data_IF_542882051844
#
_entry.id   IF_542882051844
#
_cell.length_a   1.000
_cell.length_b   1.000
_cell.length_c   1.000
_cell.angle_alpha   90.00
_cell.angle_beta   90.00
_cell.angle_gamma   90.00
#
_symmetry.space_group_name_H-M   'P 1'
#
loop_
_entity.id
_entity.type
_entity.pdbx_description
1 polymer ?
#
# COMPACT_ATOMS: atom_id res chain seq x y z
N UNK A 1 -16.67 -2.79 9.40
CA UNK A 1 -14.97 -2.48 9.42
C UNK A 1 -14.39 -1.02 9.40
N UNK A 2 -13.14 -0.53 10.62
CA UNK A 2 -12.34 0.33 10.50
C UNK A 2 -11.42 0.55 9.24
N UNK A 3 -11.29 0.96 8.11
CA UNK A 3 -10.14 1.33 6.72
C UNK A 3 -9.46 2.21 6.67
N UNK A 4 -8.16 2.37 5.92
CA UNK A 4 -7.24 2.75 6.05
C UNK A 4 -6.82 2.88 4.66
N UNK A 5 -6.58 4.32 4.14
CA UNK A 5 -6.27 3.80 3.06
C UNK A 5 -4.79 5.07 3.08
N UNK A 6 -4.02 4.71 2.55
CA UNK A 6 -2.64 5.29 2.72
C UNK A 6 -2.33 5.84 0.89
N UNK A 7 -2.52 6.59 0.37
CA UNK A 7 -2.00 6.99 -0.74
C UNK A 7 -0.86 8.21 -0.49
N UNK A 8 -0.12 7.44 -1.60
CA UNK A 8 1.35 8.39 -2.23
C UNK A 8 1.63 8.69 -3.30
N UNK A 9 0.57 9.96 -3.89
CA UNK A 9 0.85 10.50 -5.44
C UNK A 9 1.04 11.98 -5.58
N UNK A 10 1.76 12.35 -5.76
CA UNK A 10 2.13 13.89 -6.07
C UNK A 10 0.53 14.50 -7.00
N UNK A 11 0.34 13.76 -7.92
CA UNK A 11 -0.23 14.58 -8.83
C UNK A 11 -1.82 14.49 -8.91
N UNK A 12 -2.63 15.05 -8.19
CA UNK A 12 -4.12 14.49 -8.06
C UNK A 12 -4.78 14.25 -9.23
N UNK A 13 -4.36 14.64 -10.00
CA UNK A 13 -4.83 14.63 -11.75
C UNK A 13 -4.56 12.96 -11.85
N UNK A 14 -3.32 12.03 -11.73
CA UNK A 14 -2.97 11.08 -11.74
C UNK A 14 -4.17 9.81 -12.25
N UNK A 15 -3.74 9.03 -12.92
CA UNK A 15 -4.73 7.47 -12.54
C UNK A 15 -4.56 6.76 -11.51
N UNK A 16 -3.57 7.29 -10.41
CA UNK A 16 -3.46 6.61 -9.16
C UNK A 16 -4.18 6.97 -8.43
N UNK A 17 -4.14 8.70 -8.59
CA UNK A 17 -4.94 9.24 -7.48
C UNK A 17 -6.21 9.70 -7.47
N UNK A 18 -6.37 10.24 -8.90
CA UNK A 18 -8.21 10.32 -9.25
C UNK A 18 -8.49 9.18 -9.69
N UNK A 19 -7.95 8.07 -10.10
CA UNK A 19 -8.63 6.72 -10.71
C UNK A 19 -8.93 5.73 -9.37
N UNK A 20 -7.86 5.35 -9.26
CA UNK A 20 -7.61 4.28 -8.42
C UNK A 20 -7.96 4.35 -7.18
N UNK A 21 -7.34 5.53 -6.27
CA UNK A 21 -7.73 6.07 -5.22
C UNK A 21 -9.43 6.50 -4.95
N UNK A 22 -9.77 7.36 -5.42
CA UNK A 22 -11.10 8.05 -5.40
C UNK A 22 -12.06 6.64 -5.82
N UNK A 23 -11.77 5.93 -6.47
CA UNK A 23 -12.58 4.21 -6.76
C UNK A 23 -12.62 3.58 -5.31
N UNK A 24 -11.32 3.69 -4.83
CA UNK A 24 -11.54 2.95 -3.22
C UNK A 24 -12.21 3.58 -2.56
N UNK A 25 -11.98 4.93 -1.98
CA UNK A 25 -12.77 5.96 -0.83
C UNK A 25 -14.15 5.65 -1.40
N UNK A 26 -14.70 6.23 -2.48
CA UNK A 26 -16.16 6.12 -2.47
C UNK A 26 -16.84 4.88 -2.67
N UNK A 27 -16.25 3.76 -2.62
CA UNK A 27 -16.99 2.12 -2.52
C UNK A 27 -16.60 2.53 -1.32
N UNK A 28 -15.81 3.00 -0.17
CA UNK A 28 -15.91 2.28 0.87
C UNK A 28 -16.93 3.39 2.29
N UNK A 29 -17.05 4.48 1.20
CA UNK A 29 -17.90 5.63 1.89
C UNK A 29 -19.17 5.34 1.46
N UNK A 30 -19.62 4.48 0.47
CA UNK A 30 -20.83 3.92 0.07
C UNK A 30 -21.44 2.71 1.13
N UNK A 31 -20.24 2.20 1.12
CA UNK A 31 -20.75 0.87 1.98
C UNK A 31 -21.29 1.36 3.72
N UNK A 32 -20.93 2.37 4.05
CA UNK A 32 -21.25 3.01 5.69
C UNK A 32 -20.15 2.83 6.15
N UNK A 33 -19.12 1.92 5.86
CA UNK A 33 -18.06 1.58 6.87
C UNK A 33 -16.96 3.12 7.38
N UNK A 34 -16.15 2.63 7.97
CA UNK A 34 -15.46 3.56 8.70
C UNK A 34 -14.61 3.92 8.02
N UNK A 35 -14.05 4.92 7.79
CA UNK A 35 -12.72 5.38 6.98
C UNK A 35 -12.06 6.67 7.28
N UNK A 36 -10.89 6.34 7.40
CA UNK A 36 -9.55 7.29 7.56
C UNK A 36 -8.85 7.26 6.30
N UNK A 37 -7.87 8.55 6.35
CA UNK A 37 -7.29 8.92 5.00
C UNK A 37 -5.78 9.05 5.38
N UNK A 38 -4.56 8.96 5.01
CA UNK A 38 -3.19 9.31 5.02
C UNK A 38 -2.84 9.27 3.67
N UNK A 39 -3.21 11.51 3.29
CA UNK A 39 -2.27 11.97 2.12
C UNK A 39 -1.11 12.07 2.04
N UNK A 40 0.00 11.10 1.92
CA UNK A 40 1.52 11.50 2.21
C UNK A 40 2.08 12.70 1.53
N UNK A 41 0.95 13.02 0.56
CA UNK A 41 1.60 14.26 0.25
C UNK A 41 0.52 15.81 0.14
N UNK A 42 -0.04 15.22 0.75
CA UNK A 42 -1.64 16.77 1.07
C UNK A 42 -1.39 16.70 2.46
N UNK A 43 -0.98 16.10 3.00
CA UNK A 43 -0.75 16.35 5.24
C UNK A 43 0.49 16.67 5.01
N UNK A 44 0.76 17.39 6.34
CA UNK A 44 2.23 17.99 6.60
C UNK A 44 3.01 17.03 6.82
N UNK A 45 3.66 16.22 5.91
CA UNK A 45 4.49 15.31 5.96
C UNK A 45 6.26 16.04 5.61
N UNK A 46 6.17 16.49 6.51
CA UNK A 46 7.75 17.84 6.93
C UNK A 46 8.31 17.35 8.18
N UNK A 47 9.66 17.60 8.03
CA UNK A 47 10.61 17.81 9.71
C UNK A 47 10.41 18.75 10.27
N UNK A 48 10.63 18.64 11.70
CA UNK A 48 10.23 17.46 12.32
C UNK A 48 8.98 16.92 12.50
N UNK A 49 9.18 15.50 12.18
CA UNK A 49 7.63 14.91 11.61
C UNK A 49 6.66 13.92 12.93
N UNK A 50 7.50 13.92 14.11
CA UNK A 50 7.34 12.91 14.99
C UNK A 50 5.53 12.82 15.38
N UNK A 51 4.70 14.25 15.74
CA UNK A 51 3.72 13.82 16.02
C UNK A 51 2.75 13.29 14.80
N UNK A 52 3.17 13.43 13.38
CA UNK A 52 2.87 13.22 11.97
C UNK A 52 2.77 11.46 12.22
N UNK A 53 4.12 11.53 12.82
CA UNK A 53 4.26 9.89 12.51
C UNK A 53 3.73 9.13 13.99
N UNK A 54 3.56 9.73 14.74
CA UNK A 54 2.59 9.43 16.07
C UNK A 54 1.22 9.01 15.49
N UNK A 55 0.65 10.10 15.21
CA UNK A 55 -0.90 10.33 14.38
C UNK A 55 -1.08 8.79 13.35
N UNK A 56 0.06 8.63 12.33
CA UNK A 56 -0.20 7.72 11.24
C UNK A 56 0.06 6.27 12.33
N UNK A 57 0.48 6.04 12.87
CA UNK A 57 0.89 5.22 13.81
C UNK A 57 -0.60 4.68 14.73
N UNK A 58 -1.05 5.73 15.02
CA UNK A 58 -2.49 5.69 15.86
C UNK A 58 -3.24 5.43 14.62
N UNK A 59 -3.52 5.56 13.82
CA UNK A 59 -4.50 5.27 12.35
C UNK A 59 -4.22 3.90 11.91
N UNK A 60 -2.76 3.60 11.84
CA UNK A 60 -2.53 2.20 11.58
C UNK A 60 -2.79 1.63 12.67
N UNK A 61 -3.06 1.36 14.15
CA UNK A 61 -3.15 0.80 15.26
C UNK A 61 -4.95 0.65 15.19
N UNK A 62 -5.52 1.74 14.97
CA UNK A 62 -7.15 1.75 14.67
C UNK A 62 -7.45 0.85 13.39
N UNK A 63 -6.76 0.70 12.18
CA UNK A 63 -7.24 0.35 11.40
C UNK A 63 -7.65 -1.42 11.61
N UNK A 64 -8.48 -1.91 10.57
CA UNK A 64 -8.53 -3.61 10.27
C UNK A 64 -7.90 -3.40 9.26
N UNK A 65 -8.45 -2.79 7.87
CA UNK A 65 -8.35 -3.23 6.57
C UNK A 65 -7.42 -1.61 6.26
N UNK A 66 -6.15 -2.34 5.33
CA UNK A 66 -5.19 -1.12 4.70
C UNK A 66 -5.40 -1.39 3.47
N UNK A 67 -5.40 -0.03 2.80
CA UNK A 67 -5.30 0.32 1.36
C UNK A 67 -4.00 0.82 0.83
N UNK A 68 -2.84 0.41 0.39
CA UNK A 68 -1.78 1.26 -0.19
C UNK A 68 -1.44 1.54 -1.38
N UNK A 69 -1.90 2.86 -1.85
CA UNK A 69 -1.83 2.96 -2.74
C UNK A 69 -0.86 3.96 -3.53
N UNK A 70 -0.54 3.75 -4.54
CA UNK A 70 1.19 4.49 -4.91
C UNK A 70 1.76 3.98 -6.45
N UNK A 71 2.27 4.23 -6.89
CA UNK A 71 3.22 4.31 -8.29
C UNK A 71 4.42 4.32 -8.21
N UNK A 72 4.96 3.30 -9.02
CA UNK A 72 6.52 3.16 -9.15
C UNK A 72 6.95 4.03 -9.86
N UNK A 73 8.54 4.62 -9.36
CA UNK A 73 9.23 5.33 -9.85
C UNK A 73 10.50 4.63 -9.29
N UNK A 74 11.57 4.32 -9.90
CA UNK A 74 12.84 3.65 -10.54
C UNK A 74 12.77 2.55 -9.85
N UNK A 75 11.61 1.60 -9.89
CA UNK A 75 12.13 0.50 -9.48
C UNK A 75 11.61 0.80 -7.74
N UNK A 76 10.65 1.71 -7.23
CA UNK A 76 10.73 1.72 -5.92
C UNK A 76 9.20 2.60 -5.74
N UNK A 77 8.72 2.20 -4.52
CA UNK A 77 7.39 3.44 -4.47
C UNK A 77 7.68 4.87 -4.59
N UNK A 78 7.08 5.72 -3.96
CA UNK A 78 7.24 7.21 -4.16
C UNK A 78 8.02 7.68 -3.02
N UNK A 79 9.12 8.56 -2.90
CA UNK A 79 9.81 8.68 -1.72
C UNK A 79 9.00 8.69 -0.67
N UNK A 80 7.48 9.50 -0.40
CA UNK A 80 6.57 9.73 1.00
C UNK A 80 6.32 8.40 1.12
N UNK A 81 6.14 7.34 0.19
CA UNK A 81 5.78 6.03 0.52
C UNK A 81 6.45 5.32 1.05
N UNK A 82 7.64 5.31 0.79
CA UNK A 82 8.78 4.64 1.20
C UNK A 82 9.57 5.19 2.30
N UNK A 83 9.26 6.67 2.85
CA UNK A 83 9.19 7.24 4.02
C UNK A 83 8.41 6.50 5.36
N UNK A 84 6.89 6.42 4.52
CA UNK A 84 5.97 5.94 5.23
C UNK A 84 6.39 4.52 6.39
N UNK A 85 7.15 3.86 5.37
CA UNK A 85 7.18 2.61 5.85
C UNK A 85 8.93 2.43 6.67
N UNK A 86 9.52 3.59 6.47
CA UNK A 86 10.50 3.43 6.93
C UNK A 86 10.55 4.37 8.15
N UNK A 87 9.71 5.12 8.57
CA UNK A 87 9.51 5.73 9.77
C UNK A 87 8.35 5.75 10.68
N UNK A 88 7.69 5.43 9.96
CA UNK A 88 5.87 4.47 11.02
C UNK A 88 5.81 3.26 10.68
N UNK A 89 6.38 2.29 10.10
CA UNK A 89 6.16 1.42 10.37
C UNK A 89 7.79 0.28 11.08
N UNK A 90 7.83 0.95 11.72
CA UNK A 90 9.34 1.25 13.27
C UNK A 90 9.63 -0.13 13.47
N UNK A 91 10.69 -1.01 13.93
CA UNK A 91 10.90 -1.45 15.33
C UNK A 91 9.58 -1.13 16.40
N UNK A 92 9.92 -1.89 17.29
CA UNK A 92 8.61 -1.46 18.66
C UNK A 92 7.45 -1.12 18.09
N UNK A 93 6.64 -0.72 17.23
CA UNK A 93 5.84 -0.78 16.72
C UNK A 93 4.93 -1.15 15.69
N UNK A 94 5.93 -1.73 14.32
CA UNK A 94 4.91 -2.65 13.69
C UNK A 94 5.64 -4.17 13.73
N UNK A 95 6.54 -4.34 14.36
CA UNK A 95 7.67 -5.50 14.46
C UNK A 95 8.98 -4.97 15.07
N UNK A 96 9.43 -6.52 16.17
CA UNK A 96 10.72 -6.68 16.90
C UNK A 96 11.32 -8.00 16.39
N UNK A 97 12.76 -7.32 16.20
CA UNK A 97 13.89 -8.36 15.87
C UNK A 97 13.58 -9.58 17.11
N UNK A 98 13.51 -10.86 17.20
CA UNK A 98 14.04 -11.95 17.92
C UNK A 98 15.22 -12.86 17.54
N UNK A 99 15.83 -12.84 18.54
CA UNK A 99 17.16 -13.55 17.82
C UNK A 99 16.57 -15.14 17.58
N UNK A 100 17.33 -15.79 16.76
CA UNK A 100 16.69 -17.15 16.74
C UNK A 100 18.11 -17.70 16.91
N UNK A 101 19.44 -17.28 16.68
CA UNK A 101 21.19 -17.86 16.72
C UNK A 101 21.89 -16.41 17.36
N UNK A 102 22.91 -16.29 17.72
CA UNK A 102 23.77 -15.92 18.31
C UNK A 102 24.13 -14.80 17.26
N UNK A 103 23.78 -14.66 15.95
CA UNK A 103 24.42 -14.47 14.93
C UNK A 103 23.00 -13.81 13.57
N UNK A 104 21.98 -14.26 14.26
CA UNK A 104 20.75 -14.29 13.36
C UNK A 104 19.32 -13.92 14.19
N UNK A 105 19.05 -12.67 13.74
CA UNK A 105 17.41 -12.54 14.17
C UNK A 105 16.45 -12.45 12.84
N UNK A 106 15.32 -12.67 13.68
CA UNK A 106 13.99 -12.78 12.76
C UNK A 106 13.02 -11.62 12.90
N UNK A 107 12.72 -10.60 12.13
CA UNK A 107 11.53 -10.62 12.92
C UNK A 107 10.05 -10.76 13.09
N UNK A 108 9.51 -10.43 14.37
CA UNK A 108 8.68 -11.15 14.68
C UNK A 108 7.34 -10.06 14.60
N UNK A 109 6.45 -9.99 13.56
CA UNK A 109 5.06 -8.82 13.06
C UNK A 109 4.07 -8.62 14.17
N UNK A 110 3.98 -7.63 14.53
CA UNK A 110 3.08 -6.97 15.54
C UNK A 110 1.92 -6.53 15.10
N UNK A 111 1.57 -6.16 13.53
CA UNK A 111 0.43 -6.65 12.64
C UNK A 111 -0.41 -6.90 12.03
N UNK A 112 0.09 -8.37 12.24
CA UNK A 112 -0.38 -10.04 11.64
C UNK A 112 -2.08 -10.43 11.61
N UNK A 113 -2.92 -9.08 12.25
CA UNK A 113 -4.34 -9.43 12.69
C UNK A 113 -4.79 -8.27 11.15
N UNK A 114 -4.15 -7.35 10.58
CA UNK A 114 -4.75 -6.57 9.94
C UNK A 114 -4.13 -6.91 8.01
N UNK A 115 -5.55 -6.43 7.34
CA UNK A 115 -5.95 -7.50 6.17
C UNK A 115 -5.43 -6.20 5.16
N UNK A 116 -4.28 -6.28 4.86
CA UNK A 116 -3.61 -5.28 3.24
C UNK A 116 -4.11 -5.52 1.91
N UNK A 117 -4.59 -4.50 1.54
CA UNK A 117 -4.25 -4.65 0.22
C UNK A 117 -3.70 -3.31 -0.80
N UNK A 118 -2.71 -3.63 -1.74
CA UNK A 118 -2.13 -3.10 -2.45
C UNK A 118 -2.40 -2.91 -3.95
N UNK A 119 -2.45 -1.61 -4.22
CA UNK A 119 -2.48 -0.87 -5.86
C UNK A 119 -1.26 0.11 -6.56
N UNK A 120 -0.59 -0.60 -7.32
CA UNK A 120 0.97 -0.11 -8.11
C UNK A 120 0.11 0.06 -9.19
N UNK A 121 0.86 1.40 -9.66
CA UNK A 121 0.62 2.21 -10.95
C UNK A 121 2.34 1.78 -11.29
N UNK A 122 2.21 1.53 -12.79
CA UNK A 122 3.46 1.42 -13.61
C UNK A 122 3.36 1.92 -14.87
N UNK A 123 4.31 3.11 -14.70
CA UNK A 123 4.40 3.41 -16.40
C UNK A 123 5.12 2.48 -17.55
N UNK A 124 5.51 1.44 -17.20
CA UNK A 124 6.32 0.45 -17.75
C UNK A 124 5.15 -1.19 -18.00
N UNK A 125 6.01 -1.51 -19.06
CA UNK A 125 4.76 -2.58 -19.40
C UNK A 125 5.50 -3.99 -18.50
N UNK A 126 3.97 -4.56 -18.13
CA UNK A 126 4.42 -6.07 -17.37
C UNK A 126 5.18 -7.22 -17.72
N UNK A 127 5.32 -7.16 -19.42
CA UNK A 127 6.50 -8.39 -19.73
C UNK A 127 7.72 -8.20 -19.16
N UNK A 128 8.41 -7.01 -19.91
CA UNK A 128 9.86 -6.63 -18.99
C UNK A 128 9.89 -6.56 -17.46
N UNK A 129 9.12 -6.17 -16.75
CA UNK A 129 8.78 -5.65 -15.55
C UNK A 129 9.21 -7.10 -14.60
N UNK A 130 8.23 -8.45 -15.02
CA UNK A 130 7.84 -9.90 -14.61
C UNK A 130 8.91 -10.51 -15.11
N UNK A 131 9.59 -10.21 -15.96
CA UNK A 131 10.92 -11.60 -16.70
C UNK A 131 12.08 -10.83 -16.35
N UNK A 132 12.72 -9.63 -16.72
CA UNK A 132 14.25 -9.64 -16.92
C UNK A 132 14.12 -8.52 -15.17
N UNK A 133 13.22 -8.25 -14.74
CA UNK A 133 13.30 -7.43 -13.47
C UNK A 133 12.92 -8.07 -12.14
N UNK A 134 12.01 -9.65 -12.64
CA UNK A 134 12.11 -10.74 -11.88
C UNK A 134 10.95 -9.54 -10.77
N UNK A 135 10.24 -8.95 -11.50
CA UNK A 135 8.93 -8.38 -10.80
C UNK A 135 9.29 -7.49 -9.28
N UNK A 136 10.71 -7.19 -9.49
CA UNK A 136 11.41 -6.86 -8.32
C UNK A 136 10.65 -5.63 -6.87
N UNK A 137 10.18 -5.07 -7.54
CA UNK A 137 9.07 -4.02 -7.03
C UNK A 137 8.23 -4.67 -6.01
N UNK A 138 7.76 -5.97 -6.68
CA UNK A 138 6.15 -6.73 -5.80
C UNK A 138 7.22 -7.46 -4.75
N UNK A 139 7.84 -7.56 -5.39
CA UNK A 139 8.88 -9.12 -4.58
C UNK A 139 9.20 -8.19 -2.84
N UNK A 140 9.85 -7.29 -3.13
CA UNK A 140 10.79 -6.46 -1.99
C UNK A 140 9.73 -6.13 -1.27
N UNK A 141 8.41 -5.52 -1.61
CA UNK A 141 7.48 -4.64 -1.04
C UNK A 141 6.62 -5.88 -0.01
N UNK A 142 6.63 -7.42 -0.77
CA UNK A 142 5.14 -8.40 -0.26
C UNK A 142 6.61 -9.05 1.30
N UNK A 143 7.69 -9.67 -0.03
CA UNK A 143 8.49 -10.29 0.74
C UNK A 143 9.66 -9.73 1.82
N UNK A 144 10.01 -8.69 1.73
CA UNK A 144 10.98 -7.95 2.52
C UNK A 144 9.87 -6.54 3.47
N UNK A 145 9.02 -6.04 2.86
CA UNK A 145 7.87 -4.98 4.22
C UNK A 145 7.21 -5.74 4.63
N UNK A 146 6.24 -6.20 3.66
CA UNK A 146 4.58 -6.92 4.73
C UNK A 146 4.93 -8.32 5.46
N UNK A 147 5.85 -9.36 5.13
CA UNK A 147 6.16 -10.32 5.40
C UNK A 147 6.73 -9.48 7.64
N UNK A 148 7.69 -9.01 6.67
CA UNK A 148 8.04 -8.55 8.54
C UNK A 148 7.17 -7.52 9.60
N UNK A 149 6.23 -6.66 8.67
CA UNK A 149 5.28 -5.84 9.13
C UNK A 149 3.91 -6.71 9.53
N UNK A 150 2.95 -7.26 8.71
CA UNK A 150 2.19 -8.01 8.71
C UNK A 150 2.34 -9.75 8.76
N UNK A 151 3.24 -10.12 8.49
CA UNK A 151 4.04 -11.43 8.35
C UNK A 151 3.54 -12.67 7.37
N UNK A 152 3.62 -13.67 7.68
CA UNK A 152 3.68 -14.57 5.96
C UNK A 152 1.85 -15.17 6.07
N UNK A 153 2.13 -14.34 4.91
CA UNK A 153 0.43 -14.34 3.94
C UNK A 153 0.32 -14.33 2.77
N UNK A 154 0.16 -15.57 2.20
CA UNK A 154 -0.32 -15.72 0.76
C UNK A 154 -1.16 -14.78 -0.05
N UNK A 155 -1.62 -14.37 1.00
CA UNK A 155 -3.22 -13.31 0.44
C UNK A 155 -2.40 -12.03 0.35
N UNK A 156 -1.19 -11.65 0.65
CA UNK A 156 -0.57 -10.18 0.16
C UNK A 156 0.07 -10.32 -0.81
N UNK A 157 0.36 -11.70 -1.30
CA UNK A 157 0.85 -11.49 -2.37
C UNK A 157 -0.07 -11.03 -4.14
N UNK A 158 -1.25 -12.04 -3.36
CA UNK A 158 -2.64 -11.93 -4.53
C UNK A 158 -3.52 -10.91 -4.54
N UNK A 159 -3.38 -10.24 -3.12
CA UNK A 159 -3.75 -8.62 -2.61
C UNK A 159 -3.55 -6.85 -3.33
N UNK A 160 -1.75 -7.44 -3.66
CA UNK A 160 -1.02 -6.45 -4.14
C UNK A 160 -1.02 -6.85 -5.76
N UNK A 161 -2.30 -5.51 -6.41
CA UNK A 161 -1.94 -5.53 -7.65
C UNK A 161 -1.27 -4.77 -8.43
N UNK A 162 -0.94 -4.88 -9.27
CA UNK A 162 0.00 -4.02 -10.58
C UNK A 162 -1.28 -3.87 -11.57
N UNK A 163 -1.15 -2.30 -12.10
CA UNK A 163 -1.89 -1.70 -13.39
C UNK A 163 -0.32 -1.18 -14.09
N UNK A 164 -0.55 -1.48 -15.57
CA UNK A 164 0.84 -1.59 -16.30
C UNK A 164 0.62 -0.29 -17.64
N UNK A 165 1.68 -0.04 -17.44
CA UNK A 165 1.76 1.08 -18.98
C UNK A 165 0.71 2.02 -18.59
N UNK A 166 0.87 2.53 -17.42
CA UNK A 166 -0.53 3.93 -17.42
C UNK A 166 -0.48 4.79 -18.14
N UNK A 167 0.48 5.64 -18.51
CA UNK A 167 0.26 6.70 -19.18
C UNK A 167 0.16 6.46 -20.87
N UNK A 168 0.20 4.99 -20.64
CA UNK A 168 0.38 5.12 -22.63
C UNK A 168 -1.20 4.01 -22.93
N UNK A 169 -1.63 3.90 -22.00
CA UNK A 169 -2.96 3.02 -21.76
C UNK A 169 -4.40 3.77 -22.20
N UNK A 170 -4.96 3.56 -23.28
CA UNK A 170 -6.44 3.43 -23.52
C UNK A 170 -7.63 3.89 -22.06
N UNK A 171 -8.27 4.93 -22.70
CA UNK A 171 -9.63 4.88 -21.43
C UNK A 171 -10.11 3.90 -21.55
N UNK A 172 -10.47 2.89 -22.22
CA UNK A 172 -11.04 1.60 -22.10
C UNK A 172 -10.37 0.41 -21.56
N UNK A 173 -9.16 0.52 -21.48
CA UNK A 173 -8.43 0.07 -20.66
C UNK A 173 -8.00 0.21 -18.93
N UNK A 174 -7.83 1.86 -18.82
CA UNK A 174 -7.99 2.37 -17.31
C UNK A 174 -9.53 2.39 -16.53
N UNK A 175 -10.73 2.30 -17.80
CA UNK A 175 -11.88 1.94 -17.11
C UNK A 175 -11.97 0.23 -16.32
N UNK A 176 -11.03 -0.38 -17.07
CA UNK A 176 -11.21 -1.74 -17.23
C UNK A 176 -10.27 -2.11 -15.66
N UNK A 177 -9.19 -1.25 -15.62
CA UNK A 177 -8.70 -1.24 -14.49
C UNK A 177 -9.24 -0.68 -13.07
N UNK A 178 -9.71 0.08 -13.13
CA UNK A 178 -10.73 0.57 -11.81
C UNK A 178 -12.45 -0.74 -11.69
N UNK A 179 -12.59 -1.32 -12.83
CA UNK A 179 -14.21 -2.18 -12.39
C UNK A 179 -12.94 -2.73 -11.85
N UNK A 180 -11.78 -3.63 -12.20
CA UNK A 180 -10.81 -4.41 -11.24
C UNK A 180 -11.19 -4.10 -9.67
N UNK A 181 -10.87 -2.90 -9.15
CA UNK A 181 -10.71 -2.38 -7.95
C UNK A 181 -11.42 -1.95 -7.53
N UNK A 182 -12.64 -1.69 -8.02
CA UNK A 182 -14.19 -2.05 -7.57
C UNK A 182 -14.44 -3.27 -6.75
N UNK A 183 -14.33 -4.11 -8.10
CA UNK A 183 -14.62 -5.77 -7.64
C UNK A 183 -14.30 -6.01 -6.73
N UNK A 184 -12.45 -5.41 -6.53
CA UNK A 184 -12.03 -5.55 -5.31
C UNK A 184 -12.41 -5.47 -3.70
N UNK A 185 -12.57 -4.23 -3.97
CA UNK A 185 -13.29 -3.58 -3.00
C UNK A 185 -14.82 -3.58 -2.24
N UNK A 186 -15.31 -4.15 -3.10
CA UNK A 186 -16.88 -4.87 -2.90
C UNK A 186 -16.52 -6.37 -2.22
N UNK A 187 -15.56 -7.38 -2.53
CA UNK A 187 -15.75 -8.49 -2.31
C UNK A 187 -14.70 -8.11 -0.84
N UNK A 188 -13.97 -7.50 -0.44
CA UNK A 188 -13.42 -6.98 0.86
C UNK A 188 -14.04 -6.44 1.70
N UNK A 189 -15.74 -5.44 1.45
CA UNK A 189 -16.61 -5.04 2.12
C UNK A 189 -17.66 -6.12 2.31
N UNK A 190 -17.82 -6.91 1.73
CA UNK A 190 -18.95 -7.85 2.20
C UNK A 190 -18.22 -8.78 3.33
N UNK A 191 -17.25 -8.88 3.95
CA UNK A 191 -16.17 -9.70 5.28
C UNK A 191 -16.51 -8.36 6.16
#
# INVERSE_FOLDING_TARGET
>A
MKNLIVVGHPDINSFCYNGIYQTVKSNIEKSGQELKIIDLYRDSFTRPRDKVISNYQSLVTWSERIYIISPVWWFRLTPRTEIFFDEVLTPGFAYKFVNITKTYAYPKPFLKDKIVRTYITHGAPALPVKTLYLNSVKLRLVMGVYTFVFGWKLSLWFKTKQFWSVPFISDKKRKKYLRTVQKDILSDLKK
#
